data_IF_520223173179
#
_entry.id   IF_520223173179
#
_cell.length_a   1.000
_cell.length_b   1.000
_cell.length_c   1.000
_cell.angle_alpha   90.00
_cell.angle_beta   90.00
_cell.angle_gamma   90.00
#
_symmetry.space_group_name_H-M   'P 1'
#
loop_
_entity.id
_entity.type
_entity.pdbx_description
1 polymer ?
#
# COMPACT_ATOMS: atom_id res chain seq x y z
N UNK A 1 10.56 11.62 -7.80
CA UNK A 1 9.62 11.46 -8.64
C UNK A 1 8.67 12.68 -8.48
N UNK A 2 7.64 12.61 -6.82
CA UNK A 2 6.74 13.15 -6.72
C UNK A 2 7.48 14.40 -6.77
N UNK A 3 8.49 14.94 -6.06
CA UNK A 3 9.18 16.71 -6.37
C UNK A 3 8.93 17.46 -8.24
N UNK A 4 8.80 16.58 -8.65
CA UNK A 4 9.24 17.19 -10.47
C UNK A 4 7.78 16.86 -10.71
N UNK A 5 6.59 16.16 -10.34
CA UNK A 5 5.24 16.01 -10.96
C UNK A 5 4.25 16.97 -9.60
N UNK A 6 3.99 17.85 -10.28
CA UNK A 6 2.97 19.18 -9.19
C UNK A 6 1.86 17.98 -8.73
N UNK A 7 1.18 17.37 -9.99
CA UNK A 7 0.18 16.64 -9.85
C UNK A 7 -0.33 15.48 -9.83
N UNK A 8 0.92 15.16 -9.32
CA UNK A 8 0.84 13.22 -8.78
C UNK A 8 0.47 13.71 -7.05
N UNK A 9 -1.08 13.14 -6.76
CA UNK A 9 -1.07 12.90 -5.78
C UNK A 9 -0.78 11.47 -4.82
N UNK A 10 -0.50 10.87 -5.20
CA UNK A 10 0.46 9.87 -4.66
C UNK A 10 1.74 9.04 -4.95
N UNK A 11 2.05 8.01 -4.71
CA UNK A 11 3.11 7.22 -5.63
C UNK A 11 3.07 5.70 -4.41
N UNK A 12 2.52 4.27 -5.10
CA UNK A 12 2.97 3.64 -4.55
C UNK A 12 3.93 2.54 -5.04
N UNK A 13 4.52 1.78 -4.25
CA UNK A 13 5.40 0.88 -4.49
C UNK A 13 5.20 0.18 -3.83
N UNK A 14 5.13 -1.61 -4.53
CA UNK A 14 5.17 -2.53 -4.09
C UNK A 14 6.60 -3.38 -3.29
N UNK A 15 6.57 -4.25 -2.32
CA UNK A 15 7.39 -4.99 -1.89
C UNK A 15 7.46 -6.00 -1.39
N UNK A 16 6.69 -6.80 -2.53
CA UNK A 16 6.55 -8.27 -2.64
C UNK A 16 5.47 -8.78 -1.67
N UNK A 17 6.59 -10.10 -0.61
CA UNK A 17 5.90 -10.38 0.49
C UNK A 17 5.92 -9.46 1.70
N UNK A 18 6.59 -8.37 1.78
CA UNK A 18 6.56 -7.22 2.72
C UNK A 18 5.21 -5.95 2.44
N UNK A 19 4.35 -6.16 1.32
CA UNK A 19 3.41 -5.36 1.11
C UNK A 19 3.56 -4.28 0.11
N UNK A 20 3.51 -3.20 0.42
CA UNK A 20 3.60 -1.73 -0.01
C UNK A 20 4.01 -0.23 1.21
N UNK A 21 4.71 0.47 0.13
CA UNK A 21 4.32 1.65 0.79
C UNK A 21 4.33 2.77 -0.05
N UNK A 22 2.90 3.72 0.39
CA UNK A 22 2.52 4.97 -0.49
C UNK A 22 3.36 6.11 0.43
N UNK A 23 3.38 7.27 -0.49
CA UNK A 23 3.91 8.59 -0.12
C UNK A 23 2.46 9.11 -1.19
N UNK A 24 1.93 9.66 0.04
CA UNK A 24 0.18 10.95 -0.52
C UNK A 24 0.62 11.91 -0.20
N UNK A 25 0.46 13.30 -1.18
CA UNK A 25 0.97 14.33 -1.07
C UNK A 25 -0.54 14.68 0.09
N UNK A 26 0.29 16.13 0.69
CA UNK A 26 -1.22 16.25 1.77
C UNK A 26 -0.60 17.42 2.32
N UNK A 27 -1.78 18.51 3.25
CA UNK A 27 -1.04 19.58 3.65
C UNK A 27 -0.54 19.16 4.84
N UNK A 28 0.41 19.89 5.42
CA UNK A 28 0.59 19.73 6.96
C UNK A 28 -0.24 20.00 7.99
N UNK A 29 -0.48 19.82 9.14
CA UNK A 29 -1.26 20.02 10.09
C UNK A 29 -0.78 21.85 10.41
N UNK A 30 0.46 21.97 10.77
CA UNK A 30 1.08 23.57 10.88
C UNK A 30 1.43 23.48 10.05
N UNK A 31 1.86 24.78 9.70
CA UNK A 31 2.51 25.81 8.95
C UNK A 31 4.13 25.44 9.20
N UNK A 32 4.12 25.43 10.66
CA UNK A 32 5.76 25.28 11.43
C UNK A 32 5.84 23.84 11.78
N UNK A 33 5.95 22.95 10.91
CA UNK A 33 6.02 21.49 11.45
C UNK A 33 7.29 21.27 11.19
N UNK A 34 8.15 20.55 11.93
CA UNK A 34 9.39 20.47 11.91
C UNK A 34 9.79 19.34 10.50
N UNK A 35 10.71 19.31 9.99
CA UNK A 35 11.36 18.24 8.56
C UNK A 35 11.60 16.53 9.45
N UNK A 36 10.54 15.55 9.19
CA UNK A 36 10.88 14.78 9.19
C UNK A 36 11.39 13.27 8.28
N UNK A 37 12.86 12.87 9.13
CA UNK A 37 13.06 12.07 8.16
C UNK A 37 12.44 10.58 7.55
N UNK A 38 12.20 10.44 6.54
CA UNK A 38 11.41 9.37 5.53
C UNK A 38 12.08 7.76 6.05
N UNK A 39 12.82 7.70 5.89
CA UNK A 39 13.68 6.46 6.61
C UNK A 39 13.11 6.11 8.06
N UNK A 40 13.74 7.50 9.21
CA UNK A 40 13.33 7.10 10.43
C UNK A 40 11.68 7.32 10.56
N UNK A 41 10.79 8.05 10.05
CA UNK A 41 9.16 7.73 9.94
C UNK A 41 9.11 6.47 9.36
N UNK A 42 9.73 5.75 8.59
CA UNK A 42 8.91 4.56 8.27
C UNK A 42 9.95 2.97 9.20
N UNK A 43 10.64 3.24 9.49
CA UNK A 43 11.18 2.62 10.79
C UNK A 43 10.68 2.07 11.89
N UNK A 44 10.09 3.88 12.48
CA UNK A 44 8.96 3.54 13.37
C UNK A 44 7.78 3.01 13.22
N UNK A 45 7.10 3.10 11.76
CA UNK A 45 5.85 2.71 11.54
C UNK A 45 6.25 1.06 11.66
N UNK A 46 7.09 0.22 11.07
CA UNK A 46 7.10 -0.94 10.99
C UNK A 46 7.16 -1.43 12.38
N UNK A 47 8.00 -0.81 13.30
CA UNK A 47 7.31 -1.35 14.92
C UNK A 47 6.15 -1.56 15.15
N UNK A 48 5.03 -1.23 14.33
CA UNK A 48 3.97 -0.66 15.02
C UNK A 48 2.94 -1.90 14.21
N UNK A 49 3.68 -2.94 13.05
CA UNK A 49 3.19 -3.87 12.40
C UNK A 49 2.70 -5.32 13.45
N UNK A 50 1.90 -5.71 13.58
CA UNK A 50 1.48 -6.74 14.25
C UNK A 50 1.74 -7.97 13.06
N UNK A 51 2.92 -8.60 13.72
CA UNK A 51 3.50 -10.10 12.98
C UNK A 51 2.72 -10.91 13.30
N UNK A 52 1.52 -11.00 14.02
CA UNK A 52 0.24 -12.22 13.94
C UNK A 52 -0.64 -11.99 13.17
N UNK A 53 -0.63 -10.84 12.63
CA UNK A 53 -1.86 -10.77 11.40
C UNK A 53 -1.49 -11.06 10.29
N UNK A 54 -2.17 -11.85 9.83
CA UNK A 54 -1.99 -12.47 8.31
C UNK A 54 -3.09 -12.34 7.11
N UNK A 55 -4.32 -11.24 7.16
CA UNK A 55 -4.63 -10.52 6.44
C UNK A 55 -3.86 -9.00 6.52
N UNK A 56 -4.05 -8.36 4.94
CA UNK A 56 -3.46 -6.97 4.94
C UNK A 56 -4.18 -6.08 6.24
N UNK A 57 -3.35 -5.29 6.70
CA UNK A 57 -3.39 -4.01 7.20
C UNK A 57 -2.63 -2.91 6.85
N UNK A 58 -2.88 -1.56 6.82
CA UNK A 58 -2.50 -0.41 6.68
C UNK A 58 -1.82 0.25 7.97
N UNK A 59 -0.75 0.67 8.03
CA UNK A 59 -0.84 2.46 9.08
C UNK A 59 -0.37 3.32 8.39
N UNK A 60 -0.82 4.59 8.62
CA UNK A 60 -0.80 6.02 7.94
C UNK A 60 -0.21 6.54 9.10
N UNK A 61 1.00 7.83 8.56
CA UNK A 61 1.85 8.24 9.41
C UNK A 61 0.81 9.88 9.19
N UNK A 62 0.27 10.95 10.59
CA UNK A 62 0.22 11.80 10.25
C UNK A 62 0.67 13.11 9.21
N UNK A 63 -0.13 14.20 8.50
CA UNK A 63 0.72 14.70 7.45
C UNK A 63 1.87 15.31 8.20
N UNK A 64 2.81 15.22 7.78
CA UNK A 64 4.30 16.37 7.89
C UNK A 64 4.88 16.52 6.50
N UNK A 65 5.82 17.42 7.23
CA UNK A 65 6.91 17.62 6.07
C UNK A 65 7.99 16.48 5.90
N UNK A 66 7.91 15.60 4.73
CA UNK A 66 8.92 14.17 4.60
C UNK A 66 10.24 14.90 3.61
N UNK A 67 11.71 14.41 4.46
CA UNK A 67 12.29 14.73 3.68
C UNK A 67 13.08 13.35 3.69
N UNK A 68 13.27 13.38 3.10
CA UNK A 68 14.68 12.38 2.14
C UNK A 68 15.93 12.55 1.39
N UNK A 69 17.07 12.30 2.35
CA UNK A 69 18.15 12.83 2.32
C UNK A 69 19.06 12.62 0.74
N UNK A 70 19.24 13.85 0.42
CA UNK A 70 20.00 14.05 -0.54
C UNK A 70 18.89 14.13 -2.18
N UNK A 71 17.88 13.99 -1.92
CA UNK A 71 16.90 13.99 -2.69
C UNK A 71 15.61 15.61 -2.74
N UNK A 72 15.31 15.42 -1.22
CA UNK A 72 14.52 17.08 -0.89
C UNK A 72 13.21 16.48 -0.52
N UNK A 73 12.22 17.51 0.09
CA UNK A 73 11.40 17.71 1.16
C UNK A 73 9.91 17.55 0.62
N UNK A 74 8.81 17.37 0.67
CA UNK A 74 7.58 17.45 0.04
C UNK A 74 6.95 17.39 1.44
N UNK A 75 5.55 17.40 1.65
CA UNK A 75 4.61 17.94 2.42
C UNK A 75 3.37 16.50 2.26
N UNK A 76 3.11 15.31 2.93
CA UNK A 76 2.46 14.64 2.77
C UNK A 76 2.50 13.64 3.93
N UNK A 77 1.75 12.85 3.64
CA UNK A 77 1.92 11.10 4.34
C UNK A 77 2.19 10.19 4.14
N UNK A 78 3.03 8.95 4.97
CA UNK A 78 3.40 7.75 4.60
C UNK A 78 2.40 6.65 5.05
N UNK A 79 2.39 5.80 4.09
CA UNK A 79 1.40 4.82 4.15
C UNK A 79 2.17 3.63 4.48
N UNK A 80 2.08 2.35 4.71
CA UNK A 80 2.44 1.11 5.17
C UNK A 80 1.30 0.19 4.98
N UNK A 81 0.80 -0.93 4.01
CA UNK A 81 0.46 -1.49 3.53
C UNK A 81 0.95 -3.33 3.92
N UNK A 82 0.95 -4.35 5.12
CA UNK A 82 1.04 -5.16 4.47
C UNK A 82 0.23 -6.20 3.51
N UNK A 83 1.30 -7.50 2.69
CA UNK A 83 0.80 -8.23 2.16
C UNK A 83 0.05 -9.16 2.98
N UNK A 84 -0.85 -10.01 2.29
CA UNK A 84 -1.63 -11.01 3.14
C UNK A 84 -0.33 -12.61 2.82
N UNK A 85 -0.16 -13.02 4.61
CA UNK A 85 0.50 -14.01 4.74
C UNK A 85 0.30 -15.47 4.17
N UNK A 86 0.25 -15.80 3.11
CA UNK A 86 -0.01 -17.04 2.07
C UNK A 86 0.51 -18.18 2.63
N UNK A 87 -0.23 -18.88 2.85
CA UNK A 87 0.25 -20.21 3.35
C UNK A 87 1.19 -20.69 2.12
N UNK A 88 2.58 -21.31 2.44
CA UNK A 88 3.38 -22.09 1.37
C UNK A 88 2.80 -22.81 0.67
N UNK A 89 1.94 -23.69 1.22
CA UNK A 89 0.98 -24.95 0.89
C UNK A 89 -0.11 -23.87 -0.53
N UNK A 90 0.12 -23.34 -0.11
CA UNK A 90 -1.45 -22.52 -1.50
C UNK A 90 -0.80 -21.33 -2.46
N UNK A 91 0.85 -20.78 -2.33
CA UNK A 91 1.74 -19.97 -2.87
C UNK A 91 1.76 -20.84 -4.13
N UNK A 92 1.13 -20.50 -5.52
CA UNK A 92 1.59 -21.14 -6.46
C UNK A 92 2.33 -20.43 -7.42
N UNK A 93 2.29 -18.69 -7.56
CA UNK A 93 2.84 -18.24 -8.55
C UNK A 93 2.47 -16.62 -8.56
N UNK A 94 3.87 -15.90 -8.59
CA UNK A 94 3.58 -14.64 -8.25
C UNK A 94 3.90 -13.69 -9.05
N UNK A 95 3.46 -14.54 -10.51
CA UNK A 95 3.61 -13.09 -11.64
C UNK A 95 2.52 -12.90 -11.56
N UNK A 96 2.11 -11.32 -11.95
CA UNK A 96 0.98 -10.49 -12.53
C UNK A 96 0.75 -10.01 -10.84
N UNK A 97 1.64 -10.58 -9.64
CA UNK A 97 0.30 -9.69 -9.09
C UNK A 97 0.94 -8.18 -8.72
N UNK A 98 2.19 -7.48 -8.82
CA UNK A 98 2.30 -6.25 -8.83
C UNK A 98 0.99 -5.81 -10.02
N UNK A 99 0.54 -6.30 -10.87
CA UNK A 99 -0.35 -5.58 -11.65
C UNK A 99 -1.83 -5.86 -11.57
N UNK A 100 -2.20 -7.10 -10.52
CA UNK A 100 -3.04 -6.90 -9.88
C UNK A 100 -3.40 -6.38 -8.61
N UNK A 101 -2.54 -6.00 -8.23
CA UNK A 101 -2.19 -4.88 -7.64
C UNK A 101 -2.43 -3.44 -7.61
N UNK A 102 -2.17 -2.95 -9.15
CA UNK A 102 -2.09 -1.67 -9.48
C UNK A 102 -3.83 -1.44 -10.08
N UNK A 103 -4.21 -2.91 -10.72
CA UNK A 103 -5.38 -3.10 -11.15
C UNK A 103 -6.59 -2.81 -9.93
N UNK A 104 -6.03 -3.50 -8.84
CA UNK A 104 -7.12 -3.11 -7.47
C UNK A 104 -7.21 -1.92 -7.31
N UNK A 105 -5.67 -1.10 -7.01
CA UNK A 105 -5.51 0.44 -6.83
C UNK A 105 -6.36 1.38 -7.93
N UNK A 106 -6.40 1.12 -9.47
CA UNK A 106 -7.66 1.27 -10.08
C UNK A 106 -8.94 1.27 -9.92
N UNK A 107 -9.54 0.15 -8.94
CA UNK A 107 -10.86 0.11 -8.97
C UNK A 107 -11.29 0.54 -7.81
N UNK A 108 -9.93 0.51 -6.66
CA UNK A 108 -10.63 1.48 -5.14
C UNK A 108 -10.52 2.93 -5.81
N UNK A 109 -10.10 3.78 -6.59
CA UNK A 109 -9.78 4.90 -6.79
C UNK A 109 -11.51 5.59 -7.91
N UNK A 110 -12.05 4.30 -8.80
CA UNK A 110 -12.94 4.29 -9.24
C UNK A 110 -14.24 3.99 -7.96
N UNK A 111 -13.74 3.65 -7.35
CA UNK A 111 -15.17 3.52 -6.22
C UNK A 111 -15.05 4.13 -4.64
N UNK A 112 -14.30 5.21 -4.82
CA UNK A 112 -14.39 6.04 -3.76
C UNK A 112 -13.45 5.31 -2.56
N UNK A 113 -12.64 4.51 -2.54
CA UNK A 113 -12.05 3.73 -1.18
C UNK A 113 -10.87 5.43 -0.82
N UNK A 114 -11.09 5.03 0.16
CA UNK A 114 -9.87 6.23 1.04
C UNK A 114 -8.46 5.38 0.81
N UNK A 115 -7.46 5.49 0.83
CA UNK A 115 -5.79 4.93 1.00
C UNK A 115 -5.71 3.44 1.54
N UNK A 116 -6.09 3.94 2.84
CA UNK A 116 -5.67 2.86 3.84
C UNK A 116 -6.87 1.27 3.21
N UNK A 117 -8.30 1.42 2.77
CA UNK A 117 -8.93 0.72 2.41
C UNK A 117 -8.62 -0.02 1.01
N UNK A 118 -7.63 1.46 0.03
CA UNK A 118 -7.32 0.92 -1.59
C UNK A 118 -5.85 0.30 -1.03
N UNK A 119 -5.16 0.56 -0.09
CA UNK A 119 -3.96 -0.63 0.12
C UNK A 119 -4.29 -1.74 0.41
N UNK A 120 -4.97 -1.98 1.34
CA UNK A 120 -5.42 -3.91 1.88
C UNK A 120 -6.19 -4.25 0.63
N UNK A 121 -7.35 -3.55 0.38
CA UNK A 121 -7.90 -4.21 -0.87
C UNK A 121 -6.85 -4.45 -1.88
N UNK A 122 -6.12 -3.91 -2.34
CA UNK A 122 -5.08 -4.23 -3.50
C UNK A 122 -4.03 -5.40 -3.20
N UNK A 123 -3.51 -5.07 -1.91
CA UNK A 123 -2.62 -6.61 -1.81
C UNK A 123 -3.82 -7.43 -1.12
N UNK A 124 -4.99 -7.96 -1.28
CA UNK A 124 -5.70 -9.08 -1.14
C UNK A 124 -6.03 -9.39 -2.40
N UNK A 125 -6.59 -8.85 -2.96
CA UNK A 125 -6.34 -9.02 -4.59
C UNK A 125 -5.38 -9.90 -5.32
N UNK A 126 -4.23 -9.41 -4.83
CA UNK A 126 -2.35 -9.83 -5.54
C UNK A 126 -2.16 -11.17 -4.46
N UNK A 127 -2.61 -11.18 -3.63
CA UNK A 127 -2.61 -12.48 -2.60
C UNK A 127 -3.52 -13.41 -3.50
N UNK A 128 -4.94 -12.99 -3.61
CA UNK A 128 -6.08 -14.09 -3.90
C UNK A 128 -4.74 -14.26 -5.76
N UNK A 129 -4.68 -13.77 -6.42
CA UNK A 129 -3.91 -14.19 -7.84
C UNK A 129 -2.70 -14.94 -7.53
N UNK A 130 -1.59 -14.83 -6.03
CA UNK A 130 -1.13 -15.20 -6.04
C UNK A 130 -0.98 -17.13 -6.22
N UNK A 131 -2.49 -17.39 -5.74
CA UNK A 131 -3.11 -18.99 -5.49
C UNK A 131 -2.97 -20.17 -6.80
N UNK A 132 -2.80 -19.30 -7.98
CA UNK A 132 -3.12 -19.70 -9.45
C UNK A 132 -2.01 -19.63 -9.96
N UNK A 133 -1.95 -20.27 -11.14
CA UNK A 133 -1.06 -20.15 -11.84
C UNK A 133 -1.27 -19.19 -13.02
N UNK A 134 -0.14 -18.29 -13.13
CA UNK A 134 0.32 -17.05 -14.38
C UNK A 134 -0.66 -15.50 -13.78
N UNK A 135 -0.69 -14.94 -14.59
CA UNK A 135 -0.73 -13.46 -14.20
C UNK A 135 -2.75 -12.99 -14.04
N UNK A 136 -3.09 -13.83 -14.73
CA UNK A 136 -4.60 -13.29 -14.91
C UNK A 136 -5.49 -14.57 -14.50
N UNK A 137 -5.50 -15.68 -14.37
CA UNK A 137 -6.25 -16.66 -13.80
C UNK A 137 -6.79 -16.80 -12.65
N UNK A 138 -5.74 -16.24 -11.77
CA UNK A 138 -6.20 -16.05 -10.25
C UNK A 138 -6.53 -14.81 -9.34
N UNK A 139 -7.61 -13.95 -10.34
CA UNK A 139 -7.90 -12.74 -10.35
C UNK A 139 -9.26 -12.93 -9.65
N UNK A 140 -9.75 -12.53 -8.54
CA UNK A 140 -10.87 -12.86 -8.24
C UNK A 140 -12.05 -12.31 -8.55
N UNK A 141 -13.14 -12.58 -8.39
CA UNK A 141 -14.32 -12.11 -8.62
C UNK A 141 -14.90 -11.25 -7.54
N UNK A 142 -15.80 -10.29 -7.73
CA UNK A 142 -15.91 -9.10 -6.94
C UNK A 142 -16.63 -9.90 -5.49
N UNK A 143 -17.08 -11.31 -5.79
CA UNK A 143 -17.96 -12.22 -4.79
C UNK A 143 -17.15 -12.80 -3.52
N UNK A 144 -15.33 -13.09 -4.27
CA UNK A 144 -14.63 -13.73 -3.84
C UNK A 144 -14.56 -13.58 -2.34
N UNK A 145 -14.73 -14.81 -1.31
CA UNK A 145 -15.05 -14.48 -0.06
C UNK A 145 -14.09 -14.07 0.62
N UNK A 146 -12.65 -14.48 0.00
CA UNK A 146 -11.53 -13.25 0.95
C UNK A 146 -11.51 -12.10 0.91
N UNK A 147 -12.14 -11.44 -0.53
CA UNK A 147 -12.42 -9.88 -0.69
C UNK A 147 -13.28 -8.75 0.72
N UNK A 148 -14.28 -10.15 0.74
CA UNK A 148 -15.29 -9.79 1.74
C UNK A 148 -14.86 -8.41 3.09
N UNK A 149 -14.35 -9.06 3.61
CA UNK A 149 -13.47 -7.84 4.77
C UNK A 149 -13.34 -6.85 4.42
N UNK A 150 -12.72 -6.62 2.65
CA UNK A 150 -12.22 -5.23 2.07
C UNK A 150 -13.63 -4.42 1.54
N UNK A 151 -14.99 -5.16 1.36
CA UNK A 151 -15.58 -4.40 0.21
C UNK A 151 -16.60 -3.56 0.98
N UNK A 152 -16.65 -4.15 2.99
CA UNK A 152 -17.35 -3.54 3.61
C UNK A 152 -17.02 -1.80 3.86
#
# INVERSE_FOLDING_TARGET
MLLRLPNVKFVVVTLGEEGCIMLEAAEPESAQSEEIDVDDLYERMMEKKDVNVTIPTCITSHPAKLQAKGIGTMSGRLLVGTAEKIPSFELVDTTGAGDAFIGAVLYSICADMPPEKMLTFAAQVAAIGCRSLGARAGLPYHDDPRLTPFLV
#
